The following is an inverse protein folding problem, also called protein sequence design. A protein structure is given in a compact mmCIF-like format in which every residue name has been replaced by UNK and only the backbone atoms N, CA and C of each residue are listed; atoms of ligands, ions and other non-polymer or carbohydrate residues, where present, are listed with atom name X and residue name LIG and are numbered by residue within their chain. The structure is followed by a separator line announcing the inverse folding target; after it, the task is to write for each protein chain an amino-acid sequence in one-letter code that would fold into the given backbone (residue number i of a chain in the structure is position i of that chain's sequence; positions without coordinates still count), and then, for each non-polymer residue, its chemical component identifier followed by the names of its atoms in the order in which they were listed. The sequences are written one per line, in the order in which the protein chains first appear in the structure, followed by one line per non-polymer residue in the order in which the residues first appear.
data_IF_688229555162
#
_entry.id   IF_688229555162
#
_cell.length_a   1.000
_cell.length_b   1.000
_cell.length_c   1.000
_cell.angle_alpha   90.00
_cell.angle_beta   90.00
_cell.angle_gamma   90.00
#
_symmetry.space_group_name_H-M   'P 1'
#
loop_
_entity.id
_entity.type
_entity.pdbx_description
1 polymer ?
#
# COMPACT_ATOMS: atom_id res chain seq x y z
N UNK A 1 2.50 6.10 15.10
CA UNK A 1 1.62 5.14 13.82
C UNK A 1 2.44 5.17 12.76
N UNK A 2 2.52 4.32 11.90
CA UNK A 2 3.38 4.56 11.07
C UNK A 2 2.64 2.99 9.80
N UNK A 3 2.40 2.94 8.24
CA UNK A 3 1.82 2.43 7.49
C UNK A 3 1.95 2.98 6.54
N UNK A 4 0.87 1.81 5.68
CA UNK A 4 0.37 2.27 4.22
C UNK A 4 -1.24 1.90 3.95
N UNK A 5 -1.85 2.83 3.37
CA UNK A 5 -2.68 2.93 2.74
C UNK A 5 -3.36 3.46 1.56
N UNK A 6 -4.33 2.40 1.04
CA UNK A 6 -4.67 2.62 -0.56
C UNK A 6 -6.06 2.72 -0.06
N UNK A 7 -6.38 4.19 -0.48
CA UNK A 7 -7.94 4.24 -0.28
C UNK A 7 -8.93 5.46 -0.80
N UNK A 8 -9.96 5.89 -1.31
CA UNK A 8 -10.39 6.58 -1.23
C UNK A 8 -10.73 8.00 -1.00
N UNK A 9 -10.24 8.86 -0.91
CA UNK A 9 -10.97 10.19 -0.67
C UNK A 9 -11.88 11.47 -1.74
N UNK A 10 -12.86 11.52 -1.46
CA UNK A 10 -13.81 12.20 -2.52
C UNK A 10 -14.15 11.79 -3.73
N UNK A 11 -13.86 10.38 -3.73
CA UNK A 11 -14.28 9.58 -4.82
C UNK A 11 -12.74 9.51 -5.74
N UNK A 12 -11.08 10.09 -5.02
CA UNK A 12 -10.21 10.15 -5.56
C UNK A 12 -9.21 9.00 -5.24
N UNK A 13 -9.00 7.63 -5.95
CA UNK A 13 -7.98 6.71 -5.35
C UNK A 13 -6.91 7.41 -4.99
N UNK A 14 -5.93 7.44 -4.00
CA UNK A 14 -5.17 7.46 -2.89
C UNK A 14 -4.11 6.44 -2.58
N UNK A 15 -2.89 6.79 -2.25
CA UNK A 15 -1.79 6.05 -1.50
C UNK A 15 -1.24 6.74 -0.82
N UNK A 16 -0.97 6.23 1.10
CA UNK A 16 -0.56 6.62 1.68
C UNK A 16 0.98 5.60 2.35
N UNK A 17 2.02 6.72 2.44
CA UNK A 17 2.77 5.74 3.17
C UNK A 17 3.85 6.41 4.16
N UNK A 18 3.05 6.38 5.48
CA UNK A 18 3.59 7.04 6.53
C UNK A 18 4.93 6.12 7.17
N UNK A 19 5.55 7.30 7.46
CA UNK A 19 7.07 6.49 7.76
C UNK A 19 7.32 6.96 9.26
N UNK A 20 6.58 6.43 9.85
CA UNK A 20 6.44 6.39 11.53
C UNK A 20 6.06 8.24 12.10
N UNK A 21 5.20 8.66 11.36
CA UNK A 21 5.07 10.27 11.52
C UNK A 21 5.87 11.35 11.11
N UNK A 22 7.08 10.95 10.71
CA UNK A 22 8.15 11.70 9.92
C UNK A 22 7.83 12.31 8.78
N UNK A 23 7.57 11.31 7.79
CA UNK A 23 7.56 11.54 6.34
C UNK A 23 6.07 11.38 6.03
N UNK A 24 5.07 11.87 5.59
CA UNK A 24 3.59 10.93 4.83
C UNK A 24 4.29 11.17 2.97
N UNK A 25 4.61 10.06 2.23
CA UNK A 25 4.18 10.46 1.11
C UNK A 25 2.95 9.91 0.80
N UNK A 26 2.19 10.78 -0.29
CA UNK A 26 0.58 10.88 -0.87
C UNK A 26 0.99 10.55 -2.37
N UNK A 27 0.38 9.65 -3.05
CA UNK A 27 -0.34 9.47 -4.42
C UNK A 27 -1.43 9.87 -4.36
N UNK A 28 -1.68 11.18 -4.74
CA UNK A 28 -3.26 11.65 -5.09
C UNK A 28 -3.33 11.40 -6.67
N UNK A 29 -4.54 10.87 -7.12
CA UNK A 29 -4.83 10.82 -8.23
C UNK A 29 -5.64 12.15 -8.64
N UNK A 30 -5.50 13.19 -9.73
CA UNK A 30 -5.98 14.51 -9.99
C UNK A 30 -8.02 14.54 -9.98
N UNK A 31 -8.64 13.27 -10.65
CA UNK A 31 -9.79 13.16 -10.70
C UNK A 31 -10.71 12.41 -9.98
N UNK A 32 -11.78 12.89 -9.59
CA UNK A 32 -12.67 11.72 -8.87
C UNK A 32 -13.04 10.59 -10.40
N UNK A 33 -13.16 9.34 -9.80
CA UNK A 33 -13.96 8.42 -10.64
C UNK A 33 -15.28 8.63 -10.89
N UNK A 34 -15.70 8.45 -12.13
CA UNK A 34 -16.64 8.01 -12.39
C UNK A 34 -17.43 6.80 -11.77
N UNK A 35 -18.65 6.66 -11.07
CA UNK A 35 -19.31 5.65 -11.05
C UNK A 35 -19.17 4.73 -12.06
N UNK A 36 -19.36 3.06 -10.92
CA UNK A 36 -18.14 2.37 -12.08
C UNK A 36 -17.85 1.47 -11.14
N UNK A 37 -17.22 -0.36 -12.19
CA UNK A 37 -16.50 -1.13 -11.46
C UNK A 37 -15.25 -0.56 -12.32
N UNK A 38 -14.19 -0.07 -11.24
CA UNK A 38 -12.62 0.19 -11.83
C UNK A 38 -11.55 -1.31 -10.93
N UNK A 39 -10.57 -1.34 -11.52
CA UNK A 39 -9.56 -1.66 -11.05
C UNK A 39 -8.75 -0.64 -10.52
N UNK A 40 -8.29 -0.77 -8.93
CA UNK A 40 -7.04 0.13 -8.81
C UNK A 40 -6.37 -0.70 -8.28
N UNK A 41 -5.11 -0.79 -8.71
CA UNK A 41 -3.70 -0.85 -8.67
C UNK A 41 -2.54 0.09 -8.08
N UNK A 42 -1.87 -0.58 -6.86
CA UNK A 42 -0.70 0.02 -6.94
C UNK A 42 0.45 -0.81 -7.00
N UNK A 43 1.63 0.01 -7.59
CA UNK A 43 2.68 -1.14 -7.67
C UNK A 43 3.70 -0.15 -7.27
N UNK A 44 4.60 -1.14 -6.39
CA UNK A 44 5.54 -0.13 -5.56
C UNK A 44 6.74 -0.62 -5.74
N UNK A 45 8.28 -0.19 -6.71
CA UNK A 45 8.74 -0.51 -7.31
C UNK A 45 10.10 -0.65 -6.81
N UNK A 46 10.48 -1.03 -5.29
CA UNK A 46 11.45 -0.92 -4.80
C UNK A 46 13.01 -1.36 -5.22
N UNK A 47 13.28 -0.67 -4.23
CA UNK A 47 15.03 -0.09 -5.07
C UNK A 47 15.69 -1.38 -4.99
N UNK A 48 15.07 -2.12 -4.09
CA UNK A 48 16.51 -3.25 -3.56
C UNK A 48 17.58 -2.43 -2.91
N UNK A 49 18.68 -3.78 -2.84
CA UNK A 49 19.78 -3.80 -2.41
C UNK A 49 19.94 -3.14 -0.50
N UNK A 50 19.03 -3.79 0.26
CA UNK A 50 18.72 -4.06 1.51
C UNK A 50 17.65 -3.64 2.10
N UNK A 51 17.66 -3.73 3.75
CA UNK A 51 16.18 -3.12 4.53
C UNK A 51 15.80 -1.89 4.01
N UNK A 52 14.36 -1.53 4.05
CA UNK A 52 14.05 -0.04 4.65
C UNK A 52 14.31 0.74 3.59
N UNK A 53 14.89 0.77 2.51
CA UNK A 53 15.17 1.39 0.99
C UNK A 53 13.99 1.99 0.76
N UNK A 54 13.96 3.26 -0.27
CA UNK A 54 12.78 3.74 -0.88
C UNK A 54 11.97 2.50 -2.15
N UNK A 55 11.35 3.13 -2.98
CA UNK A 55 10.61 3.02 -4.21
C UNK A 55 10.22 3.97 -4.83
N UNK A 56 9.63 3.40 -5.95
CA UNK A 56 8.22 4.51 -6.47
C UNK A 56 7.08 3.79 -6.61
N UNK A 57 5.90 4.57 -5.85
CA UNK A 57 4.42 3.78 -6.02
C UNK A 57 3.99 4.57 -7.38
N UNK A 58 3.47 3.27 -7.86
CA UNK A 58 2.65 4.30 -9.02
C UNK A 58 1.06 3.68 -8.75
N UNK A 59 0.36 4.60 -8.64
CA UNK A 59 -1.40 4.16 -8.92
C UNK A 59 -1.46 3.98 -10.02
N UNK A 60 -2.18 2.80 -10.40
CA UNK A 60 -3.00 2.73 -11.25
C UNK A 60 -4.46 2.79 -11.73
N UNK A 61 -5.48 3.37 -12.63
CA UNK A 61 -6.77 3.15 -12.92
C UNK A 61 -7.03 2.28 -13.95
N UNK A 62 -7.74 1.04 -13.40
CA UNK A 62 -7.97 0.22 -15.29
C UNK A 62 -7.01 0.17 -15.95
N UNK A 63 -5.64 -0.07 -15.23
CA UNK A 63 -4.39 -0.43 -16.02
C UNK A 63 -3.65 0.59 -16.30
N UNK A 64 -4.33 1.71 -16.33
CA UNK A 64 -3.52 3.15 -17.04
C UNK A 64 -2.38 3.67 -15.89
N UNK A 65 -1.92 4.67 -16.03
CA UNK A 65 -0.81 5.28 -14.71
C UNK A 65 -1.82 6.64 -14.35
N UNK A 66 -2.40 6.43 -13.17
CA UNK A 66 -3.10 7.67 -12.65
C UNK A 66 -2.49 8.78 -11.85
N UNK A 67 -1.41 8.30 -11.05
CA UNK A 67 -0.21 9.08 -10.24
C UNK A 67 1.13 7.82 -10.24
N UNK A 68 1.97 8.60 -9.50
CA UNK A 68 3.53 8.43 -8.89
C UNK A 68 4.25 8.99 -8.09
N UNK A 69 4.82 8.86 -6.68
CA UNK A 69 5.65 9.38 -6.05
C UNK A 69 6.53 8.51 -5.62
N UNK A 70 7.70 9.50 -5.06
CA UNK A 70 9.09 8.73 -4.43
C UNK A 70 8.64 8.15 -2.87
N UNK A 71 8.72 7.59 -2.38
CA UNK A 71 9.09 6.91 -1.00
C UNK A 71 10.41 6.99 -0.61
N UNK A 72 10.96 7.53 -0.18
CA UNK A 72 12.65 7.77 0.22
C UNK A 72 13.01 7.12 1.42
N UNK A 73 12.40 6.07 1.60
CA UNK A 73 12.67 5.33 2.78
C UNK A 73 11.43 4.90 3.37
N UNK A 74 11.72 3.03 3.56
CA UNK A 74 10.34 2.26 4.43
C UNK A 74 10.82 1.76 5.09
N UNK A 75 9.70 1.15 6.06
CA UNK A 75 9.41 0.59 7.42
C UNK A 75 10.43 -0.41 7.42
N UNK A 76 11.86 -0.73 7.77
CA UNK A 76 12.53 -2.09 7.54
C UNK A 76 12.13 -3.35 8.20
N UNK A 77 11.00 -3.84 9.02
CA UNK A 77 10.68 -4.52 9.87
C UNK A 77 9.58 -4.81 10.12
N UNK A 78 8.95 -4.05 10.76
CA UNK A 78 7.58 -4.12 11.46
C UNK A 78 6.59 -3.18 11.31
N UNK A 79 5.65 -3.53 10.56
CA UNK A 79 4.58 -2.69 9.90
C UNK A 79 3.89 -2.56 11.47
N UNK A 80 3.45 -3.87 12.11
CA UNK A 80 2.41 -3.84 13.02
C UNK A 80 3.28 -4.59 14.52
N UNK A 81 2.36 -4.25 15.60
CA UNK A 81 2.90 -5.25 16.76
C UNK A 81 1.41 -5.59 17.82
N UNK A 82 0.17 -4.63 16.94
CA UNK A 82 -1.37 -4.77 17.26
C UNK A 82 -2.39 -4.09 16.43
N UNK A 83 -1.77 -4.15 15.20
CA UNK A 83 -2.60 -3.28 14.08
C UNK A 83 -2.66 -5.01 12.93
N UNK A 84 -3.67 -4.56 12.20
CA UNK A 84 -4.29 -6.12 10.87
C UNK A 84 -3.89 -5.58 9.85
N UNK A 85 -4.12 -6.35 8.45
CA UNK A 85 -4.52 -5.93 7.23
C UNK A 85 -5.99 -5.56 7.05
N UNK A 86 -6.97 -3.99 7.25
CA UNK A 86 -8.12 -4.05 7.17
C UNK A 86 -8.32 -3.77 5.62
N UNK A 87 -9.58 -4.41 5.69
CA UNK A 87 -9.96 -4.01 3.78
C UNK A 87 -11.84 -3.39 4.05
N UNK A 88 -11.67 -2.38 3.57
CA UNK A 88 -12.85 -1.71 3.45
C UNK A 88 -13.17 -0.53 4.35
N UNK A 89 -12.64 -0.83 5.63
CA UNK A 89 -13.30 -0.10 6.95
C UNK A 89 -11.25 0.08 7.42
N UNK A 90 -11.17 0.94 8.23
CA UNK A 90 -9.79 1.24 8.70
C UNK A 90 -10.11 0.94 10.77
N UNK A 91 -9.63 0.33 11.33
CA UNK A 91 -10.03 0.00 12.55
C UNK A 91 -9.00 0.58 13.44
N UNK A 92 -8.09 1.20 12.85
CA UNK A 92 -7.06 1.30 13.88
C UNK A 92 -6.44 2.72 14.11
N UNK A 93 -5.32 3.18 13.88
CA UNK A 93 -4.96 4.87 13.73
C UNK A 93 -4.92 5.12 12.12
N UNK A 94 -5.54 5.93 11.63
CA UNK A 94 -5.09 6.60 10.00
C UNK A 94 -4.13 6.29 9.92
N UNK A 95 -3.39 5.76 8.64
CA UNK A 95 -2.06 6.38 8.10
C UNK A 95 -2.28 7.67 7.72
N UNK A 96 -3.52 8.16 7.39
CA UNK A 96 -3.05 9.59 6.83
C UNK A 96 -4.34 10.41 7.65
N UNK A 97 -4.28 11.92 7.36
CA UNK A 97 -5.50 12.47 8.16
C UNK A 97 -6.63 12.92 6.69
N UNK A 98 -6.39 12.36 5.84
CA UNK A 98 -7.20 12.33 4.49
C UNK A 98 -8.69 11.67 4.52
N UNK A 99 -8.52 10.82 5.66
CA UNK A 99 -10.08 9.75 6.28
C UNK A 99 -10.08 10.31 7.54
N UNK A 100 -11.40 10.14 8.54
CA UNK A 100 -11.31 10.15 9.87
C UNK A 100 -11.32 8.55 10.64
N UNK A 101 -11.21 8.88 11.84
CA UNK A 101 -10.76 7.87 12.63
C UNK A 101 -11.98 6.78 12.78
N UNK A 102 -13.26 7.65 12.52
CA UNK A 102 -14.88 6.95 12.49
C UNK A 102 -15.49 7.15 11.31
N UNK A 103 -16.30 6.51 11.02
CA UNK A 103 -16.86 6.55 9.98
C UNK A 103 -16.53 6.81 8.42
N UNK A 104 -15.31 5.81 8.00
CA UNK A 104 -14.39 6.15 7.39
C UNK A 104 -14.29 4.37 6.57
N UNK A 105 -15.94 3.89 6.52
CA UNK A 105 -16.03 2.78 5.97
C UNK A 105 -16.32 3.06 4.11
N UNK A 106 -15.97 2.20 3.52
CA UNK A 106 -15.86 2.17 1.96
C UNK A 106 -17.19 1.87 1.60
N UNK A 107 -17.88 2.47 0.83
CA UNK A 107 -19.42 2.63 0.69
C UNK A 107 -19.77 2.09 -0.72
N UNK A 108 -18.86 1.64 -1.37
CA UNK A 108 -18.91 0.86 -2.51
C UNK A 108 -18.51 -1.21 -2.65
N UNK A 109 -18.73 -1.15 -3.62
CA UNK A 109 -17.95 -2.82 -3.19
C UNK A 109 -17.01 -3.40 -3.55
N UNK A 110 -16.37 -3.79 -2.71
CA UNK A 110 -14.82 -4.80 -3.17
C UNK A 110 -15.20 -6.09 -3.38
N UNK A 111 -15.03 -6.68 -4.98
CA UNK A 111 -15.10 -7.45 -5.34
C UNK A 111 -13.85 -8.36 -5.09
N UNK A 112 -13.02 -8.08 -5.38
CA UNK A 112 -11.45 -8.85 -4.92
C UNK A 112 -10.26 -7.76 -4.45
N UNK A 113 -9.60 -8.57 -3.77
CA UNK A 113 -8.38 -7.70 -2.80
C UNK A 113 -6.81 -8.70 -3.42
N UNK A 114 -6.05 -8.47 -3.82
CA UNK A 114 -4.80 -9.00 -4.22
C UNK A 114 -3.79 -8.49 -4.09
N UNK A 115 -2.77 -8.99 -3.36
CA UNK A 115 -1.42 -8.58 -3.30
C UNK A 115 -0.62 -9.44 -4.03
N UNK A 116 0.23 -9.53 -4.40
CA UNK A 116 1.59 -10.08 -4.94
C UNK A 116 2.62 -9.65 -4.30
N UNK A 117 3.57 -10.23 -4.34
CA UNK A 117 5.07 -9.94 -3.62
C UNK A 117 5.99 -10.93 -4.98
N UNK A 118 6.72 -9.47 -5.19
CA UNK A 118 7.63 -10.15 -5.96
C UNK A 118 8.94 -11.07 -5.31
N UNK A 119 9.34 -11.76 -6.24
CA UNK A 119 10.76 -12.37 -5.93
C UNK A 119 11.86 -11.57 -5.04
N UNK A 120 12.27 -11.60 -4.27
CA UNK A 120 13.24 -10.41 -3.47
C UNK A 120 14.12 -10.13 -4.65
N UNK A 121 14.25 -8.97 -5.11
CA UNK A 121 15.51 -7.85 -5.77
C UNK A 121 17.11 -8.45 -4.84
N UNK A 122 17.71 -9.73 -4.98
CA UNK A 122 19.25 -9.97 -4.66
C UNK A 122 19.17 -8.87 -3.16
N UNK A 123 18.72 -9.45 -1.85
CA UNK A 123 19.54 -9.47 -0.44
C UNK A 123 21.10 -10.03 -0.49
N UNK A 124 21.88 -9.05 -0.19
CA UNK A 124 22.95 -9.86 0.61
C UNK A 124 23.16 -10.57 2.27
N UNK A 125 22.12 -10.44 2.32
CA UNK A 125 21.51 -11.45 3.44
C UNK A 125 20.66 -12.59 3.13
N UNK A 126 21.46 -13.35 3.28
CA UNK A 126 20.81 -15.19 2.99
C UNK A 126 20.58 -15.59 4.78
N UNK A 127 19.31 -15.38 4.68
CA UNK A 127 18.68 -15.46 6.39
C UNK A 127 18.48 -16.57 6.82
N UNK A 128 18.80 -17.73 6.37
CA UNK A 128 18.79 -19.09 6.75
C UNK A 128 17.26 -19.98 6.57
N UNK A 129 16.54 -18.81 6.04
CA UNK A 129 15.05 -19.46 5.62
C UNK A 129 14.87 -20.14 4.63
N UNK A 130 14.39 -21.57 5.01
CA UNK A 130 14.14 -23.00 4.24
C UNK A 130 13.24 -22.64 3.39
N UNK A 131 13.35 -22.11 2.11
CA UNK A 131 12.25 -22.56 0.54
C UNK A 131 11.37 -23.70 0.98
N UNK A 132 10.41 -23.46 1.97
CA UNK A 132 9.11 -24.48 2.11
C UNK A 132 8.22 -24.45 0.76
N UNK A 133 8.21 -24.53 -0.37
CA UNK A 133 7.36 -25.16 -1.46
C UNK A 133 6.09 -25.77 -0.99
N UNK A 134 4.66 -25.32 -0.54
CA UNK A 134 3.91 -26.57 -0.57
C UNK A 134 3.05 -26.88 -1.48
N UNK A 135 3.34 -27.47 -2.78
CA UNK A 135 2.43 -27.87 -3.25
C UNK A 135 1.24 -28.88 -2.98
N UNK A 136 0.28 -28.29 -3.32
CA UNK A 136 -0.80 -29.09 -3.57
C UNK A 136 -1.00 -30.64 -3.72
N UNK A 137 -1.70 -31.41 -2.96
CA UNK A 137 -1.86 -32.76 -3.44
C UNK A 137 -3.38 -32.48 -4.13
#
# INVERSE_FOLDING_TARGET
FGGWSLYFAGGRPSYAYNYFGMDLYTVCGGAALVPGRHEIRLEFDYDGGGLGKGGTAVLLVDGEKHASERVERTIAYYFSFDETLDVGVDLGTPVTDDYPVLDNEFTGTIHTVRIDLDEPRHSAFDGGLPRRVMGAQ
#
